data_IF_909553790485
#
_entry.id   IF_909553790485
#
_cell.length_a   1.000
_cell.length_b   1.000
_cell.length_c   1.000
_cell.angle_alpha   90.00
_cell.angle_beta   90.00
_cell.angle_gamma   90.00
#
_symmetry.space_group_name_H-M   'P 1'
#
loop_
_entity.id
_entity.type
_entity.pdbx_description
1 polymer ?
#
# COMPACT_ATOMS: atom_id res chain seq x y z
N UNK A 1 9.42 -3.80 -18.59
CA UNK A 1 9.11 -3.55 -16.99
C UNK A 1 7.68 -3.89 -16.18
N UNK A 2 7.74 -4.94 -15.82
CA UNK A 2 6.27 -5.11 -15.25
C UNK A 2 6.79 -4.51 -13.51
N UNK A 3 6.27 -3.19 -13.33
CA UNK A 3 5.52 -2.25 -12.24
C UNK A 3 4.37 -3.10 -12.08
N UNK A 4 4.40 -3.87 -10.81
CA UNK A 4 2.99 -4.01 -10.56
C UNK A 4 2.06 -3.08 -10.10
N UNK A 5 1.24 -2.61 -11.00
CA UNK A 5 0.29 -1.97 -10.96
C UNK A 5 0.10 -1.38 -9.83
N UNK A 6 -0.46 -2.33 -9.07
CA UNK A 6 -1.17 -2.75 -7.55
C UNK A 6 0.11 -1.63 -6.63
N UNK A 7 1.19 -1.47 -6.64
CA UNK A 7 1.91 -1.26 -5.82
C UNK A 7 2.59 0.00 -5.96
N UNK A 8 2.82 0.73 -7.23
CA UNK A 8 2.29 1.89 -7.78
C UNK A 8 1.37 2.54 -6.93
N UNK A 9 -0.36 1.90 -7.65
CA UNK A 9 -0.97 2.31 -6.62
C UNK A 9 -1.29 2.42 -5.37
N UNK A 10 -0.96 2.00 -4.99
CA UNK A 10 -0.74 1.86 -3.47
C UNK A 10 0.47 2.77 -2.62
N UNK A 11 1.45 2.96 -3.16
CA UNK A 11 2.43 4.32 -3.03
C UNK A 11 1.64 5.62 -3.09
N UNK A 12 0.64 5.72 -4.45
CA UNK A 12 0.03 6.87 -4.59
C UNK A 12 -0.98 6.95 -3.76
N UNK A 13 -1.76 6.25 -3.23
CA UNK A 13 -2.87 6.29 -2.67
C UNK A 13 -2.28 7.09 -0.93
N UNK A 14 -1.34 6.09 -0.63
CA UNK A 14 -0.92 6.15 0.52
C UNK A 14 -0.78 7.89 0.57
N UNK A 15 0.19 8.32 -0.87
CA UNK A 15 0.82 9.60 -0.91
C UNK A 15 -0.37 10.65 -1.06
N UNK A 16 -1.30 10.28 -1.63
CA UNK A 16 -2.58 10.98 -1.81
C UNK A 16 -3.39 11.59 -0.30
N UNK A 17 -3.26 10.39 0.51
CA UNK A 17 -4.24 10.68 1.61
C UNK A 17 -3.43 11.09 3.03
N UNK A 18 -2.07 10.99 2.86
CA UNK A 18 -1.25 11.73 4.20
C UNK A 18 -0.78 12.47 3.79
N UNK A 19 -0.36 13.18 2.83
CA UNK A 19 0.35 14.30 2.02
C UNK A 19 1.62 14.90 2.63
N UNK A 20 2.55 13.62 3.02
CA UNK A 20 3.62 13.78 3.40
C UNK A 20 4.86 14.21 2.69
N UNK A 21 5.03 15.06 1.91
CA UNK A 21 7.02 14.79 1.02
C UNK A 21 7.77 14.03 1.00
N UNK A 22 7.75 13.91 2.51
CA UNK A 22 9.06 12.60 2.73
C UNK A 22 8.85 11.37 2.06
N UNK A 23 7.97 10.49 2.17
CA UNK A 23 7.30 9.36 1.74
C UNK A 23 7.47 9.01 0.39
N UNK A 24 7.88 8.43 0.17
CA UNK A 24 8.11 7.98 -1.56
C UNK A 24 8.54 9.26 -2.28
N UNK A 25 9.73 9.80 -2.18
CA UNK A 25 10.11 10.93 -2.81
C UNK A 25 9.58 11.09 -4.46
N UNK A 26 9.16 10.20 -5.02
CA UNK A 26 9.01 9.64 -6.81
C UNK A 26 7.85 9.35 -6.90
N UNK A 27 6.63 9.84 -5.87
CA UNK A 27 5.43 9.48 -6.10
C UNK A 27 4.81 10.59 -5.87
N UNK A 28 4.01 11.04 -7.14
CA UNK A 28 3.62 11.95 -7.33
C UNK A 28 1.75 11.60 -6.63
N UNK A 29 1.08 12.54 -5.69
CA UNK A 29 -0.32 12.42 -5.05
C UNK A 29 -1.21 12.49 -6.25
N UNK A 30 -2.32 11.64 -6.19
CA UNK A 30 -4.06 12.02 -6.93
C UNK A 30 -4.21 13.19 -6.75
N UNK A 31 -4.66 13.88 -7.97
CA UNK A 31 -4.68 15.17 -8.64
C UNK A 31 -6.44 15.60 -7.62
N UNK A 32 -6.91 16.34 -7.06
CA UNK A 32 -8.03 16.11 -6.12
C UNK A 32 -9.49 16.24 -8.07
N UNK A 33 -9.98 15.31 -7.40
CA UNK A 33 -11.14 15.22 -8.63
C UNK A 33 -10.89 14.38 -9.69
N UNK A 34 -9.78 13.17 -9.44
CA UNK A 34 -9.55 11.96 -10.08
C UNK A 34 -9.60 11.06 -8.94
N UNK A 35 -10.54 10.44 -8.36
CA UNK A 35 -10.21 9.64 -7.47
C UNK A 35 -10.45 8.32 -8.32
N UNK A 36 -9.94 7.20 -6.89
CA UNK A 36 -9.37 5.64 -7.43
C UNK A 36 -10.47 5.31 -7.76
N UNK A 37 -10.59 4.70 -9.13
CA UNK A 37 -11.44 3.88 -9.33
C UNK A 37 -11.47 2.65 -8.64
N UNK A 38 -12.91 1.61 -8.88
CA UNK A 38 -13.19 0.42 -7.89
C UNK A 38 -12.23 -0.55 -8.08
N UNK A 39 -11.63 -0.86 -9.09
CA UNK A 39 -10.76 -1.29 -9.95
C UNK A 39 -9.17 -1.50 -9.71
N UNK A 40 -8.84 -0.08 -9.56
CA UNK A 40 -7.68 0.86 -8.54
C UNK A 40 -7.36 -0.22 -7.52
N UNK A 41 -8.70 0.71 -6.78
CA UNK A 41 -8.92 0.24 -5.39
C UNK A 41 -9.30 -1.46 -5.26
N UNK A 42 -9.04 -2.35 -5.83
CA UNK A 42 -9.41 -3.74 -6.03
C UNK A 42 -7.38 -4.34 -5.95
N UNK A 43 -6.84 -3.54 -6.81
CA UNK A 43 -5.21 -3.69 -7.08
C UNK A 43 -4.41 -3.15 -5.58
N UNK A 44 -4.90 -2.44 -5.30
CA UNK A 44 -4.42 -1.48 -4.07
C UNK A 44 -4.72 -2.46 -2.88
N UNK A 45 -5.83 -3.35 -2.79
CA UNK A 45 -6.13 -4.23 -1.00
C UNK A 45 -5.27 -5.65 -1.66
N UNK A 46 -5.07 -5.87 -2.92
CA UNK A 46 -4.58 -7.46 -3.67
C UNK A 46 -3.00 -6.87 -3.42
N UNK A 47 -2.59 -5.99 -3.60
CA UNK A 47 -0.99 -5.84 -3.68
C UNK A 47 -0.45 -5.60 -1.68
N UNK A 48 -1.13 -5.01 -0.92
CA UNK A 48 -1.42 -4.79 0.37
C UNK A 48 -1.10 -5.73 0.67
N UNK A 49 -1.89 -6.76 0.46
CA UNK A 49 -2.88 -8.06 0.96
C UNK A 49 -1.16 -9.19 0.78
N UNK A 50 -0.79 -8.75 -0.24
CA UNK A 50 0.55 -9.86 -0.85
C UNK A 50 1.63 -8.88 0.13
N UNK A 51 1.92 -7.98 0.25
CA UNK A 51 3.06 -7.54 1.52
C UNK A 51 2.60 -7.96 2.38
N UNK A 52 1.81 -7.76 3.30
CA UNK A 52 1.27 -8.61 4.40
C UNK A 52 1.88 -10.10 4.65
N UNK A 53 1.12 -10.56 3.54
CA UNK A 53 1.76 -12.30 4.23
C UNK A 53 3.05 -12.16 4.02
N UNK A 54 3.27 -11.72 3.06
CA UNK A 54 5.09 -12.22 3.12
C UNK A 54 5.97 -11.34 4.36
N UNK A 55 5.07 -10.36 4.87
CA UNK A 55 5.97 -9.55 5.93
C UNK A 55 5.43 -9.80 7.17
N UNK A 56 5.13 -11.22 7.46
CA UNK A 56 4.74 -12.55 8.63
C UNK A 56 5.93 -12.75 9.05
N UNK A 57 6.35 -11.98 10.01
CA UNK A 57 7.25 -11.80 11.14
C UNK A 57 6.51 -10.85 12.23
N UNK A 58 6.75 -11.63 13.39
CA UNK A 58 6.00 -11.74 14.22
C UNK A 58 5.99 -10.28 15.21
N UNK A 59 6.10 -8.88 14.96
CA UNK A 59 5.98 -7.82 15.25
C UNK A 59 4.81 -6.64 14.89
N UNK A 60 4.25 -7.29 13.67
CA UNK A 60 2.86 -6.69 12.77
C UNK A 60 1.43 -7.43 13.51
N UNK A 61 1.55 -7.92 14.64
CA UNK A 61 0.11 -8.89 14.37
C UNK A 61 -1.14 -7.68 14.90
N UNK A 62 -0.78 -6.76 14.87
CA UNK A 62 -2.11 -5.25 15.31
C UNK A 62 -2.51 -5.48 14.10
N UNK A 63 -1.57 -4.78 13.01
CA UNK A 63 -1.79 -4.46 11.53
C UNK A 63 -2.00 -5.70 10.94
N UNK A 64 -2.05 -6.75 10.85
CA UNK A 64 -2.30 -8.30 10.16
C UNK A 64 -3.68 -8.61 10.92
N UNK A 65 -4.16 -7.93 12.18
CA UNK A 65 -5.63 -8.50 12.44
C UNK A 65 -6.21 -7.43 12.00
N UNK A 66 -5.98 -6.50 11.86
CA UNK A 66 -6.69 -5.23 11.66
C UNK A 66 -7.13 -5.76 9.47
N UNK A 67 -6.45 -5.91 8.84
CA UNK A 67 -6.38 -5.60 8.27
C UNK A 67 -7.54 -6.77 7.20
N UNK A 68 -7.44 -8.26 8.57
CA UNK A 68 -8.49 -9.26 8.20
C UNK A 68 -9.94 -8.48 8.52
N UNK A 69 -10.22 -7.45 9.26
CA UNK A 69 -11.64 -6.82 9.70
C UNK A 69 -12.13 -6.16 8.64
N UNK A 70 -10.97 -5.78 7.29
CA UNK A 70 -11.62 -5.34 6.24
C UNK A 70 -12.59 -6.02 5.60
N UNK A 71 -13.79 -6.19 5.85
CA UNK A 71 -15.20 -6.85 5.17
C UNK A 71 -15.31 -6.09 3.88
N UNK A 72 -15.52 -4.58 3.73
CA UNK A 72 -15.13 -3.82 2.19
C UNK A 72 -14.07 -3.50 2.02
N UNK A 73 -13.07 -4.38 0.99
CA UNK A 73 -12.18 -3.73 0.38
C UNK A 73 -11.53 -1.94 0.22
N UNK A 74 -13.08 -1.53 0.00
CA UNK A 74 -12.87 -0.28 -0.34
C UNK A 74 -13.23 0.86 0.13
N UNK A 75 -14.14 0.68 1.25
CA UNK A 75 -14.12 1.82 2.11
C UNK A 75 -13.87 1.58 3.62
N UNK A 76 -13.48 0.59 3.46
CA UNK A 76 -12.42 0.86 5.25
C UNK A 76 -10.74 1.05 4.71
N UNK A 77 -10.34 0.73 3.48
CA UNK A 77 -9.18 0.71 3.06
C UNK A 77 -8.35 2.43 3.46
N UNK A 78 -9.29 3.26 2.65
CA UNK A 78 -8.53 4.53 3.50
C UNK A 78 -8.12 4.90 4.80
N UNK A 79 -9.43 4.45 5.67
CA UNK A 79 -8.72 4.79 6.83
C UNK A 79 -7.91 3.51 7.59
N UNK A 80 -7.88 2.27 7.20
CA UNK A 80 -6.47 1.38 7.35
C UNK A 80 -5.09 1.94 6.91
N UNK A 81 -5.66 2.51 5.55
CA UNK A 81 -3.88 2.99 5.52
C UNK A 81 -3.52 4.47 6.13
N UNK A 82 -4.48 5.52 6.30
CA UNK A 82 -4.10 6.69 7.16
C UNK A 82 -3.67 5.73 8.48
N UNK A 83 -4.18 4.74 9.21
CA UNK A 83 -3.76 4.79 10.76
C UNK A 83 -2.59 3.89 10.49
N UNK A 84 -2.63 3.05 9.67
CA UNK A 84 -0.81 1.99 9.59
C UNK A 84 0.44 2.84 8.31
N UNK A 85 -0.17 3.66 8.04
CA UNK A 85 0.85 4.43 6.86
C UNK A 85 2.25 4.31 7.24
N UNK A 86 2.96 4.29 8.82
CA UNK A 86 3.97 4.42 9.31
C UNK A 86 4.19 3.05 9.37
N UNK A 87 4.23 2.42 9.76
CA UNK A 87 4.07 0.56 9.33
C UNK A 87 4.11 0.17 7.76
N UNK A 88 3.17 0.55 7.52
CA UNK A 88 3.68 -0.31 6.05
C UNK A 88 4.77 0.52 4.90
N UNK A 89 4.97 1.95 5.09
CA UNK A 89 5.76 2.04 4.04
C UNK A 89 7.15 1.67 4.09
N UNK A 90 7.65 1.56 5.13
CA UNK A 90 8.75 0.30 5.60
C UNK A 90 8.55 -1.05 4.54
N UNK A 91 7.48 -1.33 5.11
CA UNK A 91 7.48 -2.51 4.16
C UNK A 91 7.28 -2.85 2.69
N UNK A 92 6.38 -1.40 2.52
CA UNK A 92 6.64 -1.68 1.19
C UNK A 92 7.61 -1.46 0.09
N UNK A 93 8.56 -0.81 0.90
CA UNK A 93 9.80 0.05 0.66
C UNK A 93 10.36 -1.53 0.71
N UNK A 94 10.55 -2.43 2.02
CA UNK A 94 11.58 -3.59 1.40
C UNK A 94 11.40 -4.68 0.94
N UNK A 95 9.42 -4.68 0.37
CA UNK A 95 9.06 -5.56 -0.58
C UNK A 95 9.51 -4.90 -2.17
N UNK A 96 9.65 -3.37 -2.36
CA UNK A 96 10.52 -3.14 -3.44
C UNK A 96 11.96 -3.85 -4.03
N UNK A 97 12.51 -3.43 -2.98
CA UNK A 97 13.81 -3.74 -3.11
C UNK A 97 14.53 -5.26 -3.38
N UNK A 98 13.97 -6.21 -2.60
CA UNK A 98 13.59 -7.76 -2.79
C UNK A 98 13.64 -7.90 -3.94
N UNK A 99 12.31 -7.67 -4.76
CA UNK A 99 12.00 -7.61 -6.55
C UNK A 99 12.71 -7.62 -7.59
N UNK A 100 14.13 -6.26 -6.82
CA UNK A 100 15.05 -5.72 -7.76
C UNK A 100 16.29 -6.85 -7.84
N UNK A 101 16.14 -7.10 -6.79
CA UNK A 101 17.73 -8.28 -6.47
C UNK A 101 16.93 -9.77 -7.05
N UNK A 102 15.65 -9.83 -7.79
CA UNK A 102 15.56 -11.52 -8.07
C UNK A 102 15.66 -11.51 -9.61
N UNK A 103 15.74 -10.20 -9.83
CA UNK A 103 15.96 -10.02 -11.70
C UNK A 103 17.23 -9.49 -12.10
N UNK A 104 18.19 -9.50 -11.39
CA UNK A 104 19.50 -9.52 -11.88
C UNK A 104 20.47 -10.82 -11.29
#
# INVERSE_FOLDING_TARGET
MAVYPGVALLKQYIKTLVANDSIFPDVIPRQYGHEFSRAELQAIYYSLFLIMDRAKSESNQLLMARFKTLDEPYINLHWFLFDFWQELVPLITQHAKRHQLVLN
#
